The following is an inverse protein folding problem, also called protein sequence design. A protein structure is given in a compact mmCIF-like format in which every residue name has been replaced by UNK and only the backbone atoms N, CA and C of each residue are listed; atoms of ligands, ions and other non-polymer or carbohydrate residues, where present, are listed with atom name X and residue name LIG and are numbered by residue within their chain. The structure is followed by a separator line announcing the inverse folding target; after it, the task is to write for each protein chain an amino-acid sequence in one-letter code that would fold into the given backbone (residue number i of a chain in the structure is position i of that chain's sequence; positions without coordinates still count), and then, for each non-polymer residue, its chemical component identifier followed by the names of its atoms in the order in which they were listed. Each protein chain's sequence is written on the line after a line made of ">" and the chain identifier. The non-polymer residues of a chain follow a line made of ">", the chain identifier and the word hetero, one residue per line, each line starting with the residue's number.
data_IF_462565637936
#
_entry.id   IF_462565637936
#
_cell.length_a   1.000
_cell.length_b   1.000
_cell.length_c   1.000
_cell.angle_alpha   90.00
_cell.angle_beta   90.00
_cell.angle_gamma   90.00
#
_symmetry.space_group_name_H-M   'P 1'
#
loop_
_entity.id
_entity.type
_entity.pdbx_description
1 polymer ?
#
# COMPACT_ATOMS: atom_id res chain seq x y z
N UNK A 1 -14.46 0.29 -11.60
CA UNK A 1 -13.12 1.25 -11.89
C UNK A 1 -13.28 1.88 -13.03
N UNK A 2 -12.94 3.06 -13.03
CA UNK A 2 -13.08 4.26 -13.89
C UNK A 2 -11.66 4.55 -14.97
N UNK A 3 -11.81 3.82 -15.96
CA UNK A 3 -10.60 4.40 -16.75
C UNK A 3 -10.30 5.78 -16.74
N UNK A 4 -8.81 5.96 -16.35
CA UNK A 4 -7.83 6.98 -16.52
C UNK A 4 -7.14 7.07 -17.56
N UNK A 5 -6.41 7.94 -17.91
CA UNK A 5 -5.29 8.54 -18.68
C UNK A 5 -4.28 8.27 -17.83
N UNK A 6 -2.74 8.47 -18.95
CA UNK A 6 -1.39 8.25 -18.32
C UNK A 6 -0.91 9.15 -16.90
N UNK A 7 -1.75 10.12 -16.88
CA UNK A 7 -1.55 11.51 -15.45
C UNK A 7 -2.41 11.02 -14.90
N UNK A 8 -3.55 9.63 -14.66
CA UNK A 8 -4.38 9.59 -13.86
C UNK A 8 -4.96 10.54 -13.65
N UNK A 9 -5.80 11.24 -15.04
CA UNK A 9 -6.87 12.08 -15.30
C UNK A 9 -8.14 11.46 -15.85
N UNK A 10 -9.48 11.70 -15.24
CA UNK A 10 -10.94 11.60 -15.54
C UNK A 10 -10.65 12.07 -17.55
N UNK A 11 -11.30 10.83 -17.97
CA UNK A 11 -11.33 11.16 -19.74
C UNK A 11 -12.03 12.11 -20.22
N UNK A 12 -11.75 13.58 -20.67
CA UNK A 12 -13.00 14.46 -21.07
C UNK A 12 -12.63 15.29 -19.87
N UNK A 13 -12.22 15.45 -18.63
CA UNK A 13 -12.42 15.95 -17.81
C UNK A 13 -10.79 16.44 -16.88
N UNK A 14 -9.67 17.08 -17.51
CA UNK A 14 -8.38 17.28 -16.96
C UNK A 14 -8.44 17.60 -15.61
N UNK A 15 -8.95 18.37 -14.73
CA UNK A 15 -9.30 19.17 -13.69
C UNK A 15 -9.48 17.69 -12.62
N UNK A 16 -10.27 17.02 -12.94
CA UNK A 16 -9.91 15.33 -12.40
C UNK A 16 -9.22 14.42 -12.21
N UNK A 17 -8.92 13.95 -10.80
CA UNK A 17 -7.96 13.22 -10.76
C UNK A 17 -8.21 11.68 -9.94
N UNK A 18 -8.52 10.33 -10.50
CA UNK A 18 -9.28 9.66 -10.18
C UNK A 18 -7.75 8.28 -9.89
N UNK A 19 -7.39 7.76 -8.37
CA UNK A 19 -6.16 6.96 -8.04
C UNK A 19 -7.00 6.28 -7.20
N UNK A 20 -5.94 5.00 -7.07
CA UNK A 20 -6.56 3.98 -5.88
C UNK A 20 -7.46 2.87 -6.62
N UNK A 21 -8.54 2.67 -5.72
CA UNK A 21 -8.92 0.80 -6.18
C UNK A 21 -10.18 1.51 -6.97
N UNK A 22 -10.32 2.93 -7.31
CA UNK A 22 -11.59 3.44 -8.24
C UNK A 22 -10.95 3.61 -9.67
N UNK A 23 -9.45 3.66 -9.94
CA UNK A 23 -8.93 4.08 -11.02
C UNK A 23 -8.94 2.56 -11.88
N UNK A 24 -8.42 2.98 -12.98
CA UNK A 24 -8.30 2.21 -14.15
C UNK A 24 -7.39 2.52 -14.99
N UNK A 25 -5.65 2.14 -14.93
CA UNK A 25 -4.66 2.65 -15.54
C UNK A 25 -3.74 1.01 -15.77
N UNK A 26 -3.66 1.35 -17.23
CA UNK A 26 -3.12 -0.02 -17.95
C UNK A 26 -1.27 0.50 -18.05
N UNK A 27 -0.45 -0.14 -17.77
CA UNK A 27 1.28 0.25 -18.14
C UNK A 27 1.19 0.17 -19.57
N UNK A 28 2.62 0.87 -19.60
CA UNK A 28 3.30 0.59 -21.16
C UNK A 28 3.02 -0.71 -21.79
N UNK A 29 3.12 -1.92 -21.28
CA UNK A 29 2.78 -3.36 -21.84
C UNK A 29 0.99 -3.88 -21.48
N UNK A 30 0.38 -2.63 -21.63
CA UNK A 30 -0.99 -3.27 -21.49
C UNK A 30 -1.66 -3.74 -20.67
N UNK A 31 -0.99 -3.69 -19.22
CA UNK A 31 -0.89 -4.69 -17.92
C UNK A 31 -1.83 -3.91 -16.84
N UNK A 32 -2.56 -4.13 -16.59
CA UNK A 32 -3.48 -3.50 -15.12
C UNK A 32 -2.84 -3.24 -14.16
N UNK A 33 -2.66 -2.01 -13.70
CA UNK A 33 -1.98 -1.58 -12.42
C UNK A 33 -2.95 -2.23 -10.95
N UNK A 34 -1.85 -3.09 -10.33
CA UNK A 34 -2.85 -3.64 -9.11
C UNK A 34 -3.41 -2.87 -8.40
N UNK A 35 -4.53 -3.18 -7.83
CA UNK A 35 -5.32 -2.25 -6.93
C UNK A 35 -4.68 -2.58 -5.20
N UNK A 36 -3.84 -1.93 -5.17
CA UNK A 36 -2.95 -2.81 -3.84
C UNK A 36 -2.27 -0.99 -3.12
N UNK A 37 -2.75 -1.17 -1.89
CA UNK A 37 -2.12 0.14 -1.56
C UNK A 37 -1.00 0.42 -1.75
N UNK A 38 0.15 -0.56 -1.57
CA UNK A 38 1.51 0.00 -2.92
C UNK A 38 0.96 0.91 -4.06
N UNK A 39 0.35 0.65 -5.12
CA UNK A 39 -0.14 1.25 -5.60
C UNK A 39 -0.74 2.31 -5.83
N UNK A 40 -2.08 2.53 -4.87
CA UNK A 40 -2.66 3.57 -4.39
C UNK A 40 -1.82 4.69 -3.53
N UNK A 41 -0.66 4.39 -2.85
CA UNK A 41 0.62 5.09 -2.72
C UNK A 41 1.48 5.74 -3.70
N UNK A 42 1.81 5.45 -4.60
CA UNK A 42 2.35 5.66 -5.70
C UNK A 42 1.49 6.41 -6.46
N UNK A 43 0.34 6.25 -7.20
CA UNK A 43 -0.73 7.11 -7.61
C UNK A 43 -1.20 8.34 -7.03
N UNK A 44 -1.00 8.32 -5.53
CA UNK A 44 -1.60 9.64 -4.59
C UNK A 44 -0.21 10.62 -4.43
N UNK A 45 1.38 10.21 -4.68
CA UNK A 45 2.56 10.82 -4.62
C UNK A 45 2.73 11.82 -5.44
N UNK A 46 2.60 10.95 -6.93
CA UNK A 46 2.86 11.26 -8.74
C UNK A 46 1.49 12.11 -8.66
N UNK A 47 0.31 12.02 -8.39
CA UNK A 47 -0.84 13.29 -8.68
C UNK A 47 -0.58 14.78 -8.06
N UNK A 48 0.28 14.34 -6.81
CA UNK A 48 0.44 15.14 -5.37
C UNK A 48 1.29 16.48 -6.46
N UNK A 49 2.41 15.68 -6.62
CA UNK A 49 3.54 15.83 -7.18
C UNK A 49 3.13 16.62 -8.90
N UNK A 50 2.35 15.94 -9.15
CA UNK A 50 2.13 16.70 -10.89
C UNK A 50 1.20 17.68 -10.70
N UNK A 51 -0.19 17.89 -9.89
CA UNK A 51 -1.25 19.10 -9.45
C UNK A 51 0.58 19.99 -8.92
N UNK A 52 1.49 19.92 -8.50
CA UNK A 52 2.42 21.16 -7.84
C UNK A 52 3.22 21.48 -8.89
N UNK A 53 3.20 20.94 -9.18
CA UNK A 53 4.38 21.37 -10.91
C UNK A 53 3.41 21.84 -11.96
N UNK A 54 1.57 21.50 -11.61
CA UNK A 54 0.48 22.42 -12.82
C UNK A 54 0.63 23.86 -12.02
N UNK A 55 0.42 24.07 -10.72
CA UNK A 55 0.20 25.30 -10.41
C UNK A 55 1.55 26.01 -10.61
N UNK A 56 2.82 25.92 -10.79
CA UNK A 56 4.25 26.49 -10.54
C UNK A 56 4.36 26.81 -12.69
N UNK A 57 3.31 26.05 -13.45
CA UNK A 57 3.55 26.62 -14.61
C UNK A 57 4.64 25.97 -15.63
N UNK A 58 4.88 24.65 -15.05
CA UNK A 58 6.29 23.89 -15.51
C UNK A 58 5.75 23.16 -17.21
N UNK A 59 7.01 23.68 -17.91
CA UNK A 59 6.88 23.13 -19.16
C UNK A 59 7.31 21.79 -19.18
N UNK A 60 6.94 20.96 -20.34
CA UNK A 60 6.69 19.98 -20.67
C UNK A 60 6.09 19.08 -19.54
N UNK A 61 4.82 19.03 -18.68
CA UNK A 61 4.46 18.55 -17.72
C UNK A 61 3.67 17.26 -18.11
N UNK A 62 3.32 17.81 -19.68
CA UNK A 62 2.09 16.60 -20.23
C UNK A 62 3.36 15.16 -20.53
N UNK A 63 4.86 15.36 -20.91
CA UNK A 63 5.37 14.33 -20.40
C UNK A 63 5.91 13.51 -20.00
N UNK A 64 5.44 13.81 -18.29
CA UNK A 64 5.48 13.41 -17.10
C UNK A 64 4.37 11.84 -17.09
N UNK A 65 4.52 10.86 -17.27
CA UNK A 65 3.65 9.74 -17.21
C UNK A 65 3.78 9.20 -15.74
N UNK A 66 2.74 8.62 -15.10
CA UNK A 66 2.39 7.74 -14.10
C UNK A 66 3.19 6.26 -14.40
N UNK A 67 4.31 5.53 -14.15
CA UNK A 67 5.17 4.51 -14.14
C UNK A 67 4.51 3.49 -12.45
N UNK A 68 4.02 2.86 -12.84
CA UNK A 68 4.02 1.69 -11.76
C UNK A 68 5.20 0.91 -11.37
N UNK A 69 5.90 0.79 -9.98
CA UNK A 69 6.59 0.34 -9.74
C UNK A 69 6.61 -0.55 -8.57
N UNK A 70 6.42 -1.89 -9.29
CA UNK A 70 5.90 -3.25 -8.01
C UNK A 70 7.17 -3.26 -7.18
N UNK A 71 7.36 -3.21 -5.89
CA UNK A 71 8.13 -3.32 -4.89
C UNK A 71 7.94 -4.39 -4.40
N UNK A 72 7.32 -5.56 -4.78
CA UNK A 72 6.74 -6.85 -4.50
C UNK A 72 6.05 -6.92 -3.27
N UNK A 73 5.96 -8.39 -3.00
CA UNK A 73 5.09 -8.43 -2.29
C UNK A 73 5.20 -9.38 -0.86
N UNK A 74 4.44 -8.99 0.43
CA UNK A 74 5.53 -9.44 1.97
C UNK A 74 4.06 -10.00 2.45
N UNK A 75 4.15 -10.89 3.09
CA UNK A 75 3.28 -11.59 3.71
C UNK A 75 3.65 -12.16 4.89
N UNK A 76 2.90 -12.42 6.18
CA UNK A 76 3.15 -12.68 7.54
C UNK A 76 2.22 -14.10 7.22
N UNK A 77 3.12 -15.19 7.77
CA UNK A 77 1.93 -16.72 7.67
C UNK A 77 1.23 -17.03 9.41
N UNK A 78 2.37 -16.40 10.06
CA UNK A 78 2.54 -16.67 11.60
C UNK A 78 3.05 -17.45 11.49
N UNK A 79 3.43 -17.36 13.43
CA UNK A 79 4.33 -18.64 13.82
C UNK A 79 5.91 -18.50 13.35
N UNK A 80 6.19 -17.06 13.21
CA UNK A 80 7.57 -16.82 12.78
C UNK A 80 7.63 -17.13 11.17
N UNK A 81 6.81 -17.57 10.41
CA UNK A 81 6.65 -17.87 9.26
C UNK A 81 6.55 -16.05 7.75
N UNK A 82 7.09 -16.09 7.14
CA UNK A 82 6.71 -14.97 5.94
C UNK A 82 7.14 -15.48 4.88
N UNK A 83 6.54 -14.66 4.11
CA UNK A 83 7.15 -14.82 2.76
C UNK A 83 7.47 -13.08 2.12
N UNK A 84 8.42 -12.73 1.53
CA UNK A 84 9.07 -11.04 0.97
C UNK A 84 9.28 -11.80 -0.10
N UNK A 85 8.47 -11.54 -1.19
CA UNK A 85 9.43 -11.54 -2.45
C UNK A 85 9.18 -10.10 -3.56
N UNK A 86 10.50 -9.54 -3.53
CA UNK A 86 10.74 -8.37 -3.89
C UNK A 86 10.86 -8.37 -5.81
N UNK A 87 10.40 -6.99 -6.07
CA UNK A 87 10.37 -6.73 -7.60
C UNK A 87 11.28 -7.15 -8.66
N UNK A 88 12.48 -7.27 -7.85
CA UNK A 88 13.70 -7.69 -8.57
C UNK A 88 13.64 -9.35 -8.59
N UNK A 89 12.87 -9.88 -8.10
CA UNK A 89 12.68 -11.51 -7.91
C UNK A 89 13.45 -12.55 -6.78
N UNK A 90 14.00 -11.46 -5.92
CA UNK A 90 14.51 -11.89 -5.04
C UNK A 90 13.64 -12.37 -4.06
N UNK A 91 13.31 -13.35 -3.79
CA UNK A 91 12.35 -14.31 -2.72
C UNK A 91 12.98 -14.44 -1.20
N UNK A 92 12.99 -14.31 -0.34
CA UNK A 92 12.92 -14.73 1.38
C UNK A 92 12.03 -15.36 1.91
N UNK A 93 12.52 -16.60 2.35
CA UNK A 93 10.94 -17.13 2.91
C UNK A 93 11.31 -17.75 4.10
N UNK A 94 10.58 -18.43 5.62
CA UNK A 94 10.74 -18.57 6.68
C UNK A 94 10.87 -17.68 7.47
N UNK A 95 11.33 -17.57 8.21
CA UNK A 95 12.23 -16.42 9.28
C UNK A 95 12.42 -15.23 9.06
N UNK A 96 13.50 -15.41 7.73
CA UNK A 96 14.04 -13.91 7.10
C UNK A 96 13.16 -13.52 6.85
N UNK A 97 11.78 -14.17 5.63
CA UNK A 97 10.56 -13.55 5.47
C UNK A 97 9.49 -12.88 6.16
N UNK A 98 9.53 -13.48 7.58
CA UNK A 98 9.06 -12.91 8.76
C UNK A 98 9.24 -11.63 9.19
N UNK A 99 10.99 -11.33 8.97
CA UNK A 99 11.31 -10.08 10.04
C UNK A 99 11.66 -9.33 9.02
N UNK A 100 11.82 -9.29 7.34
CA UNK A 100 11.83 -8.60 6.69
C UNK A 100 10.19 -7.54 6.69
N UNK A 101 9.21 -8.85 6.79
CA UNK A 101 7.88 -8.27 6.89
C UNK A 101 7.48 -6.99 8.00
N UNK A 102 8.39 -7.62 9.36
CA UNK A 102 7.85 -6.64 10.32
C UNK A 102 8.58 -5.56 10.13
N UNK A 103 9.82 -5.46 9.74
CA UNK A 103 10.69 -4.61 9.03
C UNK A 103 10.30 -3.22 8.59
N UNK A 104 9.35 -3.68 7.58
CA UNK A 104 9.12 -2.86 6.64
C UNK A 104 7.74 -2.59 7.43
N UNK A 105 6.76 -3.18 7.65
CA UNK A 105 5.49 -2.51 8.79
C UNK A 105 5.97 -1.41 9.70
N UNK A 106 7.33 -1.69 10.33
CA UNK A 106 7.67 -0.67 11.15
C UNK A 106 7.94 0.79 10.60
N UNK A 107 8.61 0.53 9.29
CA UNK A 107 9.25 1.74 8.81
C UNK A 107 7.95 2.37 8.02
N UNK A 108 6.86 1.96 7.70
CA UNK A 108 5.60 2.59 7.22
C UNK A 108 5.07 3.43 8.05
N UNK A 109 5.26 3.03 9.62
CA UNK A 109 4.50 3.55 10.50
C UNK A 109 5.22 4.79 10.47
N UNK A 110 4.51 5.99 10.57
CA UNK A 110 4.71 7.75 10.60
C UNK A 110 5.45 7.76 12.18
N UNK A 111 4.55 7.44 13.26
CA UNK A 111 4.46 7.76 14.54
C UNK A 111 5.85 7.06 15.59
N UNK A 112 6.74 7.55 16.17
CA UNK A 112 7.64 7.22 17.20
C UNK A 112 6.61 5.97 17.97
N UNK A 113 5.69 7.00 18.76
CA UNK A 113 4.81 6.59 19.40
C UNK A 113 4.29 5.18 19.62
N UNK A 114 3.49 5.44 17.99
CA UNK A 114 2.65 4.21 17.65
C UNK A 114 3.62 3.19 17.30
N UNK A 115 4.88 3.42 17.15
CA UNK A 115 6.41 2.03 16.53
C UNK A 115 6.28 1.56 17.58
N UNK A 116 6.56 2.49 18.98
CA UNK A 116 6.98 1.94 19.64
C UNK A 116 6.45 1.09 20.63
N UNK A 117 4.88 1.16 20.61
CA UNK A 117 4.00 0.85 21.28
C UNK A 117 3.18 -0.90 20.33
N UNK A 118 3.45 -0.76 19.45
CA UNK A 118 3.67 -2.06 18.65
C UNK A 118 4.98 -3.07 18.80
N UNK A 119 6.06 -2.56 19.05
CA UNK A 119 7.23 -3.23 19.23
C UNK A 119 7.08 -4.12 20.96
N UNK A 120 6.46 -3.58 21.54
CA UNK A 120 5.75 -3.85 22.91
C UNK A 120 5.00 -5.05 22.35
N UNK A 121 3.85 -4.48 21.92
CA UNK A 121 2.66 -5.65 21.50
C UNK A 121 3.29 -6.71 20.91
N UNK A 122 4.19 -7.03 20.07
CA UNK A 122 4.50 -8.24 19.01
C UNK A 122 5.65 -8.65 20.13
N UNK A 123 6.47 -8.44 21.24
CA UNK A 123 7.41 -8.63 22.05
C UNK A 123 6.53 -9.38 23.55
N UNK A 124 5.26 -8.73 23.45
CA UNK A 124 4.06 -9.56 24.90
C UNK A 124 4.01 -10.51 23.93
N UNK A 125 3.49 -10.51 22.46
CA UNK A 125 2.91 -11.82 22.20
C UNK A 125 3.74 -13.04 21.88
N UNK A 126 4.77 -12.88 22.57
CA UNK A 126 5.65 -13.88 22.65
C UNK A 126 5.36 -14.61 23.44
N UNK A 127 5.51 -13.97 24.46
CA UNK A 127 5.69 -14.98 25.70
C UNK A 127 3.55 -14.97 26.44
N UNK A 128 2.93 -13.77 26.01
CA UNK A 128 1.48 -13.53 26.15
C UNK A 128 0.75 -14.31 24.84
N UNK A 129 -0.27 -15.09 25.02
CA UNK A 129 -1.37 -15.28 23.74
C UNK A 129 -2.09 -14.03 23.66
N UNK A 130 -2.32 -13.74 22.65
CA UNK A 130 -2.97 -12.52 21.98
C UNK A 130 -4.53 -12.50 22.69
N UNK A 131 -4.89 -11.52 23.61
CA UNK A 131 -6.37 -11.51 24.30
C UNK A 131 -7.33 -11.11 22.76
N UNK A 132 -7.42 -12.52 22.41
CA UNK A 132 -9.28 -12.44 21.19
C UNK A 132 -10.14 -12.32 22.28
N UNK A 133 -10.40 -10.96 22.87
CA UNK A 133 -11.93 -10.80 23.09
C UNK A 133 -12.86 -11.25 22.19
N UNK A 134 -13.70 -12.46 22.24
CA UNK A 134 -14.58 -12.37 21.04
C UNK A 134 -15.73 -11.79 21.69
N UNK A 135 -16.14 -11.00 21.08
CA UNK A 135 -17.64 -10.38 21.43
C UNK A 135 -18.83 -10.87 21.02
N UNK A 136 -19.19 -11.86 21.62
CA UNK A 136 -20.62 -12.98 21.68
C UNK A 136 -21.82 -11.87 21.31
N UNK A 137 -21.55 -11.81 19.83
CA UNK A 137 -23.26 -10.99 19.35
C UNK A 137 -24.59 -11.49 19.62
N UNK A 138 -24.42 -12.42 20.38
CA UNK A 138 -25.36 -13.10 20.64
C UNK A 138 -26.47 -12.52 21.64
N UNK A 139 -25.79 -11.34 21.96
CA UNK A 139 -26.96 -10.91 23.00
C UNK A 139 -27.64 -9.21 22.63
N UNK A 140 -27.94 -8.88 21.34
CA UNK A 140 -27.73 -8.15 20.61
C UNK A 140 -29.58 -8.68 19.98
N UNK A 141 -29.84 -9.61 19.54
CA UNK A 141 -31.12 -10.19 19.36
C UNK A 141 -32.15 -10.11 20.28
N UNK A 142 -31.96 -9.85 21.68
CA UNK A 142 -32.56 -9.68 23.05
C UNK A 142 -33.49 -8.62 23.50
N UNK A 143 -33.25 -7.27 22.56
CA UNK A 143 -33.50 -6.36 22.93
C UNK A 143 -34.50 -5.47 21.43
#
# INVERSE_FOLDING_TARGET
>A
RIKVDAHLRLKGHTEVFVIGDSAYLEDENGIPVPATASAAIQEGRFVGRYILQLLCGTAGIEDFTFRYRDRGVMLSLGRFEGIAAFGNGLMVKGFGGWLAWRFVHLVYISSMRSRLGIIFDWTAAIFYRRIVSRTDYTQLQEI
#
